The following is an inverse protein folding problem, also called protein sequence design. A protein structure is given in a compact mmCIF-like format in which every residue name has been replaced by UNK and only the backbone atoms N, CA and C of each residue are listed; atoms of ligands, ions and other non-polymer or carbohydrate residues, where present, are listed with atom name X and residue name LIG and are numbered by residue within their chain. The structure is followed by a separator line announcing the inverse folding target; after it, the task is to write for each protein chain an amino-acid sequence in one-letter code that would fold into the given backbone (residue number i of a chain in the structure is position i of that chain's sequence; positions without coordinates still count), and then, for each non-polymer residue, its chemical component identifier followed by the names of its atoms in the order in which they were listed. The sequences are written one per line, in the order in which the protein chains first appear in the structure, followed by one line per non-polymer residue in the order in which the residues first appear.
data_IF_868289100544
#
_entry.id   IF_868289100544
#
_cell.length_a   1.000
_cell.length_b   1.000
_cell.length_c   1.000
_cell.angle_alpha   90.00
_cell.angle_beta   90.00
_cell.angle_gamma   90.00
#
_symmetry.space_group_name_H-M   'P 1'
#
loop_
_entity.id
_entity.type
_entity.pdbx_description
1 polymer ?
#
# COMPACT_ATOMS: atom_id res chain seq x y z
N UNK A 1 1.65 29.43 0.12
CA UNK A 1 0.44 28.85 -0.33
C UNK A 1 -0.76 28.47 -0.03
N UNK A 2 -2.01 29.14 -0.29
CA UNK A 2 -3.18 29.11 0.85
C UNK A 2 -3.89 27.72 0.92
N UNK A 3 -4.10 27.19 -0.58
CA UNK A 3 -4.70 26.15 -0.53
C UNK A 3 -3.88 25.31 -1.95
N UNK A 4 -3.99 23.77 -1.51
CA UNK A 4 -3.75 22.85 -2.36
C UNK A 4 -4.45 22.22 -3.33
N UNK A 5 -3.87 22.23 -4.15
CA UNK A 5 -4.62 21.18 -5.00
C UNK A 5 -3.73 19.78 -5.27
N UNK A 6 -4.68 18.32 -4.52
CA UNK A 6 -3.72 17.36 -3.78
C UNK A 6 -4.09 16.38 -4.95
N UNK A 7 -2.37 15.64 -5.33
CA UNK A 7 -2.66 14.91 -5.82
C UNK A 7 -2.38 13.51 -5.24
N UNK A 8 -2.67 12.05 -5.17
CA UNK A 8 -2.32 11.04 -4.51
C UNK A 8 -2.73 10.20 -4.65
N UNK A 9 -1.64 9.07 -5.04
CA UNK A 9 -1.97 7.39 -5.53
C UNK A 9 -1.75 6.37 -4.37
N UNK A 10 -2.39 5.60 -4.26
CA UNK A 10 -2.36 4.30 -3.53
C UNK A 10 -2.10 4.42 -1.92
N UNK A 11 -0.96 4.25 -1.38
CA UNK A 11 -1.32 5.37 -0.07
C UNK A 11 -1.15 6.81 0.18
N UNK A 12 -0.48 7.36 -1.19
CA UNK A 12 -0.78 9.15 -1.19
C UNK A 12 -2.53 9.68 -1.37
N UNK A 13 -3.24 8.90 -1.86
CA UNK A 13 -4.18 8.59 -1.69
C UNK A 13 -5.06 8.60 -0.09
N UNK A 14 -4.69 8.20 0.47
CA UNK A 14 -5.19 7.95 1.99
C UNK A 14 -4.31 9.30 2.52
N UNK A 15 -3.14 9.54 2.82
CA UNK A 15 -2.51 10.80 2.92
C UNK A 15 -3.34 11.87 2.41
N UNK A 16 -3.80 12.25 0.84
CA UNK A 16 -4.47 13.62 0.93
C UNK A 16 -5.74 13.46 1.61
N UNK A 17 -6.29 12.43 1.92
CA UNK A 17 -7.75 11.85 2.25
C UNK A 17 -7.68 12.42 3.77
N UNK A 18 -6.72 12.08 4.39
CA UNK A 18 -6.32 12.12 6.22
C UNK A 18 -6.59 14.22 6.22
N UNK A 19 -5.38 14.48 5.40
CA UNK A 19 -4.86 15.91 5.20
C UNK A 19 -6.30 16.33 5.11
N UNK A 20 -6.87 16.00 4.17
CA UNK A 20 -8.31 17.43 3.85
C UNK A 20 -9.00 17.72 4.86
N UNK A 21 -9.21 16.19 5.85
CA UNK A 21 -9.98 15.49 6.85
C UNK A 21 -9.88 16.84 7.88
N UNK A 22 -8.45 16.52 8.04
CA UNK A 22 -8.00 17.94 9.40
C UNK A 22 -7.62 19.02 8.60
N UNK A 23 -7.57 19.21 7.29
CA UNK A 23 -7.34 21.10 6.72
C UNK A 23 -7.89 20.87 5.82
N UNK A 24 -9.80 21.65 5.71
CA UNK A 24 -10.53 21.35 4.66
C UNK A 24 -10.13 22.46 4.31
N UNK A 25 -10.18 23.63 5.00
CA UNK A 25 -9.94 25.13 4.13
C UNK A 25 -8.81 25.24 3.40
N UNK A 26 -7.99 24.59 3.83
CA UNK A 26 -6.64 24.35 2.64
C UNK A 26 -6.08 23.39 1.57
N UNK A 27 -7.71 22.72 1.18
CA UNK A 27 -7.62 21.89 0.11
C UNK A 27 -8.40 22.81 -0.53
N UNK A 28 -8.18 23.14 -2.00
CA UNK A 28 -8.86 23.37 -3.47
C UNK A 28 -9.12 22.17 -4.04
N UNK A 29 -9.16 21.48 -3.96
CA UNK A 29 -9.75 19.88 -4.98
C UNK A 29 -8.21 18.51 -4.55
N UNK A 30 -8.90 17.34 -4.93
CA UNK A 30 -8.60 16.17 -5.02
C UNK A 30 -8.31 15.70 -6.00
N UNK A 31 -7.55 14.72 -6.85
CA UNK A 31 -7.22 13.98 -7.94
C UNK A 31 -6.80 12.62 -7.22
N UNK A 32 -7.34 11.84 -7.24
CA UNK A 32 -6.93 10.68 -6.53
C UNK A 32 -7.31 9.55 -7.03
N UNK A 33 -6.29 8.25 -7.46
CA UNK A 33 -5.71 7.39 -8.20
C UNK A 33 -5.78 6.31 -7.57
N UNK A 34 -6.40 4.92 -7.78
CA UNK A 34 -6.20 3.45 -6.95
C UNK A 34 -6.29 3.93 -5.62
N UNK A 35 -7.46 3.48 -4.96
CA UNK A 35 -7.88 4.53 -4.03
C UNK A 35 -7.52 3.24 -2.76
N UNK A 36 -6.89 3.97 -1.64
CA UNK A 36 -6.55 3.15 -0.71
C UNK A 36 -6.77 3.13 0.71
N UNK A 37 -7.50 2.68 1.46
CA UNK A 37 -8.53 3.51 3.05
C UNK A 37 -7.53 2.79 4.21
N UNK A 38 -6.24 1.87 3.54
CA UNK A 38 -6.07 1.35 5.08
C UNK A 38 -6.91 0.71 5.78
N UNK A 39 -7.70 -0.09 5.57
CA UNK A 39 -8.73 -0.65 6.73
C UNK A 39 -8.22 -1.96 6.27
N UNK A 40 -8.40 -3.05 7.67
CA UNK A 40 -8.05 -4.35 7.40
C UNK A 40 -8.26 -5.53 6.28
N UNK A 41 -9.73 -4.76 6.37
CA UNK A 41 -9.86 -5.57 4.63
C UNK A 41 -8.91 -5.82 3.53
N UNK A 42 -8.17 -4.16 3.16
CA UNK A 42 -7.49 -4.34 2.69
C UNK A 42 -5.88 -4.79 2.58
N UNK A 43 -5.68 -4.74 3.65
CA UNK A 43 -4.42 -5.32 4.23
C UNK A 43 -4.58 -7.00 3.87
N UNK A 44 -5.71 -7.67 4.93
CA UNK A 44 -5.92 -9.15 4.10
C UNK A 44 -5.68 -9.63 2.74
N UNK A 45 -6.36 -8.66 1.92
CA UNK A 45 -6.73 -8.22 0.62
C UNK A 45 -5.37 -8.70 -0.07
N UNK A 46 -4.23 -7.67 0.59
CA UNK A 46 -2.78 -7.30 -0.24
C UNK A 46 -2.43 -8.79 0.28
N UNK A 47 -2.15 -9.23 1.70
CA UNK A 47 -1.50 -10.42 2.07
C UNK A 47 -1.94 -11.77 1.79
N UNK A 48 -2.83 -11.80 1.84
CA UNK A 48 -4.12 -12.83 1.60
C UNK A 48 -4.60 -13.57 0.43
N UNK A 49 -5.33 -12.57 0.11
CA UNK A 49 -6.40 -12.60 -1.30
C UNK A 49 -6.49 -12.59 -2.27
N UNK A 50 -5.01 -11.65 -2.75
CA UNK A 50 -4.47 -11.76 -4.21
C UNK A 50 -3.62 -13.03 -4.09
N UNK A 51 -3.07 -13.86 -3.41
CA UNK A 51 -3.11 -15.20 -3.69
C UNK A 51 -3.89 -16.06 -4.66
N UNK A 52 -5.32 -15.76 -4.79
CA UNK A 52 -6.00 -16.10 -5.88
C UNK A 52 -6.03 -15.97 -6.81
N UNK A 53 -5.30 -15.35 -7.60
CA UNK A 53 -5.13 -14.28 -8.91
C UNK A 53 -3.43 -14.33 -9.00
N UNK A 54 -3.05 -14.27 -8.15
CA UNK A 54 -1.29 -13.88 -8.15
C UNK A 54 -0.66 -15.32 -7.49
N UNK A 55 -1.19 -16.79 -7.70
CA UNK A 55 -0.69 -18.08 -6.92
C UNK A 55 0.89 -18.04 -6.86
N UNK A 56 1.50 -17.77 -8.10
CA UNK A 56 2.60 -17.68 -7.82
C UNK A 56 3.56 -16.80 -7.12
N UNK A 57 2.94 -15.64 -7.62
CA UNK A 57 3.51 -14.56 -6.37
C UNK A 57 3.66 -14.35 -4.92
N UNK A 58 2.80 -14.78 -4.66
CA UNK A 58 2.09 -15.04 -3.55
C UNK A 58 3.13 -16.23 -2.68
N UNK A 59 2.94 -17.45 -3.40
CA UNK A 59 4.06 -18.05 -2.45
C UNK A 59 5.31 -17.97 -2.62
N UNK A 60 5.96 -17.25 -3.43
CA UNK A 60 7.27 -17.15 -3.71
C UNK A 60 7.30 -16.21 -2.30
N UNK A 61 6.45 -15.19 -2.35
CA UNK A 61 5.95 -14.30 -1.07
C UNK A 61 6.15 -15.10 0.38
N UNK A 62 5.32 -15.79 0.39
CA UNK A 62 5.48 -16.90 1.60
C UNK A 62 6.69 -17.55 1.72
N UNK A 63 7.08 -18.47 0.70
CA UNK A 63 8.07 -19.35 1.13
C UNK A 63 9.48 -18.80 1.52
N UNK A 64 9.42 -17.11 1.14
CA UNK A 64 10.86 -16.64 1.54
C UNK A 64 10.94 -16.61 3.16
N UNK A 65 9.55 -16.47 3.66
CA UNK A 65 9.91 -16.64 5.14
C UNK A 65 10.19 -18.15 5.57
N UNK A 66 10.58 -18.14 6.92
CA UNK A 66 11.24 -20.26 7.26
C UNK A 66 9.35 -19.85 7.74
N UNK A 67 9.03 -21.62 7.45
CA UNK A 67 7.97 -22.04 8.01
C UNK A 67 7.11 -21.43 9.74
N UNK A 68 7.78 -21.24 10.46
CA UNK A 68 7.32 -21.16 11.58
C UNK A 68 7.12 -19.34 11.46
N UNK A 69 7.50 -18.31 10.60
CA UNK A 69 7.64 -17.57 10.80
C UNK A 69 6.56 -16.77 9.32
N UNK A 70 5.84 -17.91 8.88
CA UNK A 70 4.65 -17.94 7.85
C UNK A 70 3.14 -17.68 8.70
N UNK A 71 3.22 -17.58 9.86
CA UNK A 71 1.65 -17.67 10.65
C UNK A 71 1.61 -16.21 10.80
N UNK A 72 2.30 -15.00 11.21
CA UNK A 72 2.03 -13.94 10.80
C UNK A 72 3.58 -13.03 9.99
N UNK A 73 2.71 -13.14 8.42
CA UNK A 73 3.37 -12.39 7.57
C UNK A 73 3.93 -11.18 7.49
N UNK A 74 2.53 -10.36 7.72
CA UNK A 74 3.21 -9.02 8.06
C UNK A 74 4.28 -8.79 9.28
N UNK A 75 4.14 -9.28 10.40
CA UNK A 75 4.59 -9.09 11.77
C UNK A 75 6.29 -9.33 11.17
N UNK A 76 6.64 -10.62 10.47
CA UNK A 76 7.94 -11.32 9.96
C UNK A 76 8.87 -10.53 9.26
N UNK A 77 8.38 -10.19 8.27
CA UNK A 77 8.92 -9.27 7.48
C UNK A 77 9.23 -7.89 7.71
N UNK A 78 7.97 -7.06 8.38
CA UNK A 78 8.82 -5.70 9.34
C UNK A 78 9.65 -6.26 10.20
N UNK A 79 10.36 -7.42 10.96
CA UNK A 79 11.12 -8.03 11.96
C UNK A 79 12.23 -7.90 11.01
N UNK A 80 12.17 -8.41 10.06
CA UNK A 80 13.28 -8.58 9.23
C UNK A 80 13.82 -7.36 8.08
N UNK A 81 13.09 -6.56 8.00
CA UNK A 81 13.22 -5.37 7.17
C UNK A 81 13.82 -4.30 8.66
N UNK A 82 13.24 -3.92 9.93
CA UNK A 82 13.99 -2.98 11.00
C UNK A 82 15.11 -3.73 11.50
N UNK A 83 15.26 -4.57 11.02
CA UNK A 83 17.10 -5.18 11.43
C UNK A 83 18.17 -4.07 10.97
N UNK A 84 19.11 -4.69 11.63
CA UNK A 84 19.99 -3.36 11.18
C UNK A 84 21.30 -4.03 10.03
N UNK A 85 21.10 -5.53 10.38
CA UNK A 85 22.02 -6.49 9.58
C UNK A 85 21.47 -6.11 7.78
N UNK A 86 22.29 -5.91 6.46
CA UNK A 86 22.27 -5.49 5.58
C UNK A 86 21.51 -7.44 5.10
N UNK A 87 22.04 -8.05 5.40
CA UNK A 87 21.94 -9.61 5.06
C UNK A 87 20.77 -10.20 5.27
N UNK A 88 20.19 -9.64 6.55
CA UNK A 88 18.25 -10.11 6.72
C UNK A 88 17.51 -8.81 5.77
N UNK A 89 17.98 -7.56 6.18
CA UNK A 89 17.08 -6.89 5.78
C UNK A 89 16.56 -6.59 3.75
N UNK A 90 18.33 -6.56 3.71
CA UNK A 90 18.27 -6.46 1.88
C UNK A 90 16.99 -7.97 1.43
N UNK A 91 17.65 -8.83 1.09
CA UNK A 91 16.80 -10.08 0.99
C UNK A 91 14.83 -9.74 1.38
N UNK A 92 14.78 -9.45 2.54
CA UNK A 92 13.52 -9.24 2.79
C UNK A 92 12.78 -8.29 2.36
N UNK A 93 13.50 -7.23 1.95
CA UNK A 93 12.93 -5.97 0.97
C UNK A 93 12.75 -6.01 -0.16
N UNK A 94 13.55 -7.40 -0.98
CA UNK A 94 13.46 -7.01 -2.52
C UNK A 94 11.95 -8.77 -2.56
N UNK A 95 12.25 -9.56 -1.56
CA UNK A 95 10.94 -10.17 -1.81
C UNK A 95 9.78 -9.27 -1.66
N UNK A 96 9.57 -8.65 -0.78
CA UNK A 96 8.35 -7.70 -0.50
C UNK A 96 7.86 -6.93 -1.58
N UNK A 97 8.74 -6.14 -2.50
CA UNK A 97 9.30 -5.23 -3.73
C UNK A 97 8.38 -6.00 -4.60
N UNK A 98 9.58 -7.30 -4.99
CA UNK A 98 8.98 -8.20 -5.79
C UNK A 98 7.89 -8.97 -5.68
N UNK A 99 6.87 -8.99 -4.61
CA UNK A 99 5.73 -9.51 -4.77
C UNK A 99 4.62 -8.15 -5.04
N UNK A 100 4.89 -7.32 -4.52
CA UNK A 100 4.01 -5.84 -4.85
C UNK A 100 4.11 -5.54 -6.59
N UNK A 101 5.18 -5.34 -7.16
CA UNK A 101 5.54 -4.91 -8.53
C UNK A 101 5.03 -6.04 -9.18
N UNK A 102 4.83 -7.55 -8.98
CA UNK A 102 4.48 -8.86 -9.55
C UNK A 102 2.54 -8.40 -9.61
N UNK A 103 2.20 -7.88 -8.46
CA UNK A 103 0.84 -7.91 -8.48
C UNK A 103 0.25 -6.06 -8.93
N UNK A 104 1.26 -5.72 -9.58
CA UNK A 104 0.78 -3.88 -9.96
C UNK A 104 0.54 -4.27 -11.10
N UNK A 105 0.93 -5.39 -11.77
CA UNK A 105 0.43 -5.13 -13.79
C UNK A 105 0.34 -6.47 -13.86
N UNK A 106 -1.20 -6.29 -14.96
CA UNK A 106 -1.46 -7.16 -15.58
C UNK A 106 -1.30 -8.35 -16.37
N UNK A 107 -0.10 -7.89 -16.85
CA UNK A 107 1.24 -9.15 -17.58
C UNK A 107 2.76 -8.81 -16.87
N UNK A 108 3.48 -9.81 -16.88
CA UNK A 108 4.31 -9.93 -16.69
C UNK A 108 5.40 -8.45 -17.68
N UNK A 109 6.05 -8.17 -16.13
CA UNK A 109 6.91 -6.63 -17.35
C UNK A 109 8.65 -6.98 -16.21
N UNK A 110 9.11 -6.95 -17.17
CA UNK A 110 10.33 -6.59 -16.71
C UNK A 110 10.93 -5.19 -16.41
N UNK A 111 10.07 -4.35 -16.76
CA UNK A 111 10.28 -2.78 -16.60
C UNK A 111 9.78 -2.38 -15.26
N UNK A 112 8.56 -3.04 -14.78
CA UNK A 112 7.95 -3.25 -13.19
C UNK A 112 8.77 -3.12 -12.18
N UNK A 113 9.80 -4.34 -12.33
CA UNK A 113 10.12 -4.81 -11.03
C UNK A 113 11.38 -4.50 -10.83
N UNK A 114 11.81 -4.29 -12.41
CA UNK A 114 13.46 -3.09 -12.03
C UNK A 114 14.03 -1.86 -11.69
N UNK A 115 12.99 -1.13 -11.40
CA UNK A 115 13.22 -0.14 -10.59
C UNK A 115 13.02 0.23 -8.92
N UNK A 116 11.92 -1.05 -8.56
CA UNK A 116 11.91 -1.19 -7.39
C UNK A 116 12.90 -2.29 -6.75
N UNK A 117 13.07 -3.42 -7.15
CA UNK A 117 14.25 -4.45 -6.82
C UNK A 117 15.75 -3.33 -7.04
N UNK A 118 16.08 -2.35 -7.03
CA UNK A 118 16.93 -1.83 -6.51
C UNK A 118 17.24 -1.63 -5.00
N UNK A 119 18.25 -2.03 -4.53
CA UNK A 119 18.20 -2.37 -3.30
C UNK A 119 17.86 -1.24 -1.90
N UNK A 120 18.30 0.13 -2.32
CA UNK A 120 17.50 1.20 -1.31
C UNK A 120 16.06 1.14 -1.34
N UNK A 121 15.66 1.45 -2.83
CA UNK A 121 14.08 1.66 -2.99
C UNK A 121 13.41 0.57 -2.54
N UNK A 122 13.90 -0.94 -3.12
CA UNK A 122 13.01 -1.73 -1.76
C UNK A 122 13.01 -1.38 -0.35
N UNK A 123 14.59 -1.48 0.08
CA UNK A 123 14.18 -1.24 1.45
C UNK A 123 13.23 0.15 1.84
N UNK A 124 13.47 0.80 1.24
CA UNK A 124 12.42 2.19 1.68
C UNK A 124 11.16 1.84 1.34
N UNK A 125 10.85 1.15 0.41
CA UNK A 125 9.58 1.14 0.43
C UNK A 125 8.49 0.12 1.44
N UNK A 126 9.27 -1.10 1.60
CA UNK A 126 8.86 -2.21 2.26
C UNK A 126 9.16 -1.72 3.76
N UNK A 127 10.23 -0.84 4.44
CA UNK A 127 10.36 -0.40 5.60
C UNK A 127 9.00 0.48 6.07
N UNK A 128 8.97 1.65 5.16
CA UNK A 128 7.68 2.50 5.22
C UNK A 128 6.39 1.59 5.24
N UNK A 129 5.97 0.92 4.30
CA UNK A 129 4.76 0.33 4.20
C UNK A 129 4.25 -0.80 5.22
N UNK A 130 5.69 -1.48 5.56
CA UNK A 130 5.28 -2.49 6.91
C UNK A 130 5.04 -1.80 8.83
N UNK A 131 5.53 -0.46 8.67
CA UNK A 131 5.80 0.15 9.33
C UNK A 131 4.49 0.85 9.40
N UNK A 132 3.79 1.25 8.87
CA UNK A 132 2.34 1.29 8.42
C UNK A 132 1.47 0.59 8.65
N UNK A 133 1.46 -0.61 7.91
CA UNK A 133 0.31 -1.67 8.25
C UNK A 133 0.86 -2.63 9.45
N UNK A 134 1.69 -2.39 10.17
CA UNK A 134 1.92 -3.14 11.48
C UNK A 134 0.94 -2.21 12.15
N UNK A 135 1.27 -0.66 12.56
CA UNK A 135 0.70 0.43 13.28
C UNK A 135 -0.53 0.64 12.75
N UNK A 136 -1.32 -0.31 11.77
CA UNK A 136 -2.55 -0.05 11.46
C UNK A 136 -3.42 1.62 11.09
N UNK A 137 -1.80 1.68 10.37
CA UNK A 137 -1.78 3.57 9.57
C UNK A 137 -1.96 4.54 10.66
N UNK A 138 -2.16 4.34 12.23
CA UNK A 138 -1.88 4.79 13.15
C UNK A 138 -3.27 5.65 12.92
N UNK A 139 -4.47 5.08 12.26
CA UNK A 139 -6.05 5.24 12.19
C UNK A 139 -7.23 4.35 12.70
N UNK A 140 -8.35 5.03 13.59
CA UNK A 140 -9.31 3.42 13.18
C UNK A 140 -9.57 2.83 11.67
N UNK A 141 -10.65 1.91 11.63
CA UNK A 141 -10.85 1.44 10.35
C UNK A 141 -11.52 1.86 9.77
N UNK A 142 -12.28 2.74 10.35
CA UNK A 142 -13.24 3.54 9.91
C UNK A 142 -13.17 4.95 9.47
N UNK A 143 -12.00 5.33 9.90
CA UNK A 143 -11.82 6.61 10.13
C UNK A 143 -12.13 7.78 8.75
N UNK A 144 -12.05 7.08 7.77
CA UNK A 144 -12.12 7.74 6.66
C UNK A 144 -13.64 7.37 6.24
N UNK A 145 -14.43 7.17 6.83
CA UNK A 145 -15.72 6.90 6.23
C UNK A 145 -16.76 7.39 7.20
N UNK A 146 -16.14 7.88 8.61
CA UNK A 146 -16.76 8.42 9.10
C UNK A 146 -16.89 9.94 9.17
N UNK A 147 -15.68 10.37 8.58
CA UNK A 147 -14.95 11.79 8.16
C UNK A 147 -15.22 12.33 7.12
N UNK A 148 -15.52 11.22 5.74
CA UNK A 148 -15.75 11.75 4.67
C UNK A 148 -16.47 12.94 4.54
N UNK A 149 -17.44 13.24 5.37
CA UNK A 149 -18.65 14.12 5.15
C UNK A 149 -18.34 16.05 5.24
N UNK A 150 -16.74 15.95 6.14
CA UNK A 150 -16.04 16.51 6.47
C UNK A 150 -15.64 17.67 4.96
N UNK A 151 -15.32 16.66 4.02
CA UNK A 151 -14.71 16.95 2.77
C UNK A 151 -15.49 17.08 1.68
N UNK A 152 -16.62 16.43 1.40
CA UNK A 152 -17.64 16.49 0.46
C UNK A 152 -17.86 18.07 -0.39
N UNK A 153 -17.75 19.14 -0.03
CA UNK A 153 -17.69 20.30 -0.49
C UNK A 153 -16.49 20.52 -1.41
N UNK A 154 -15.37 19.40 -1.68
CA UNK A 154 -13.92 19.88 -2.26
C UNK A 154 -14.01 18.97 -3.12
N UNK A 155 -14.12 19.86 -4.00
CA UNK A 155 -14.13 19.21 -5.78
C UNK A 155 -12.62 18.08 -5.83
N UNK A 156 -13.56 16.62 -6.32
CA UNK A 156 -12.38 15.61 -6.26
C UNK A 156 -12.92 14.99 -7.93
N UNK A 157 -11.54 14.16 -8.27
CA UNK A 157 -11.41 13.43 -9.67
C UNK A 157 -11.31 12.01 -9.13
N UNK A 158 -11.47 11.04 -9.30
CA UNK A 158 -11.29 9.17 -8.58
C UNK A 158 -10.42 9.15 -9.82
N UNK A 159 -10.06 8.43 -10.13
CA UNK A 159 -8.92 7.51 -10.91
C UNK A 159 -8.86 6.39 -11.23
N UNK A 160 -9.70 5.10 -10.94
CA UNK A 160 -9.79 3.60 -10.71
C UNK A 160 -9.10 2.98 -11.80
N UNK A 161 -8.64 1.92 -11.71
CA UNK A 161 -8.27 0.73 -12.75
C UNK A 161 -9.10 -0.55 -12.35
N UNK A 162 -10.12 -0.40 -13.28
CA UNK A 162 -10.81 -1.78 -13.33
C UNK A 162 -10.15 -2.80 -12.94
N UNK A 163 -8.99 -3.34 -13.38
CA UNK A 163 -8.42 -4.39 -12.91
C UNK A 163 -6.95 -4.26 -11.85
N UNK A 164 -7.25 -2.78 -11.08
CA UNK A 164 -6.41 -2.92 -10.18
C UNK A 164 -6.65 -3.85 -8.73
N UNK A 165 -5.39 -4.46 -9.07
CA UNK A 165 -5.27 -6.16 -8.11
C UNK A 165 -4.83 -5.21 -6.57
N UNK A 166 -3.63 -4.49 -6.87
CA UNK A 166 -3.55 -3.95 -4.97
C UNK A 166 -4.16 -3.38 -4.54
N UNK A 167 -5.02 -2.20 -5.38
CA UNK A 167 -6.31 -1.22 -4.55
C UNK A 167 -7.76 -1.41 -5.49
N UNK A 168 -8.68 -2.71 -4.97
CA UNK A 168 -9.30 -2.58 -5.24
C UNK A 168 -10.05 -2.33 -5.96
N UNK A 169 -10.80 -2.23 -7.50
CA UNK A 169 -12.35 -1.34 -7.73
C UNK A 169 -13.35 -0.89 -6.55
N UNK A 170 -13.48 -1.58 -5.68
CA UNK A 170 -14.89 -2.17 -4.78
C UNK A 170 -14.20 -0.79 -3.19
N UNK A 171 -13.08 -0.21 -3.18
CA UNK A 171 -12.31 0.78 -2.59
C UNK A 171 -13.23 1.92 -2.50
N UNK A 172 -12.76 2.02 -4.36
CA UNK A 172 -13.27 3.34 -4.79
C UNK A 172 -14.42 3.74 -5.11
N UNK A 173 -15.71 2.90 -5.24
CA UNK A 173 -16.71 2.67 -5.59
C UNK A 173 -17.42 3.11 -4.05
#
# INVERSE_FOLDING_TARGET
VERWLMFGGSWGSSLALAYAIDYPDQVSGLVLRGIFLCRDTELTWFLEGIAAVFPEAWQDFIQFLPEAEQQDVLASYHQRLVSDDPGVHGPAARAWARYEGSCSTLLPSSRGTSGLESGRAALALARIETHYFVNKMFLPDAYFFENLYKIRHIPAVLVQGRYDMICPMVTAD
#
